data_IF_633497083132
#
_entry.id   IF_633497083132
#
_cell.length_a   1.000
_cell.length_b   1.000
_cell.length_c   1.000
_cell.angle_alpha   90.00
_cell.angle_beta   90.00
_cell.angle_gamma   90.00
#
_symmetry.space_group_name_H-M   'P 1'
#
loop_
_entity.id
_entity.type
_entity.pdbx_description
1 polymer ?
#
# COMPACT_ATOMS: atom_id res chain seq x y z
N UNK A 1 41.33 17.05 28.67
CA UNK A 1 40.12 16.88 28.80
C UNK A 1 38.99 17.65 27.61
N UNK A 2 39.61 19.00 26.97
CA UNK A 2 38.64 19.60 25.97
C UNK A 2 38.85 18.16 24.88
N UNK A 3 39.64 17.69 24.33
CA UNK A 3 39.72 16.76 22.77
C UNK A 3 39.14 15.37 23.20
N UNK A 4 38.14 14.85 24.56
CA UNK A 4 37.35 14.15 24.37
C UNK A 4 36.02 14.72 24.25
N UNK A 5 36.07 15.83 24.95
CA UNK A 5 34.14 16.28 24.66
C UNK A 5 34.01 16.54 22.89
N UNK A 6 35.13 17.16 22.21
CA UNK A 6 35.01 17.14 20.75
C UNK A 6 34.78 15.83 19.98
N UNK A 7 35.68 15.04 20.69
CA UNK A 7 35.36 13.44 19.89
C UNK A 7 34.04 12.97 19.74
N UNK A 8 33.70 13.23 21.06
CA UNK A 8 32.09 12.17 21.64
C UNK A 8 31.23 13.42 20.79
N UNK A 9 30.99 14.46 20.36
CA UNK A 9 29.84 15.61 19.97
C UNK A 9 30.00 15.19 18.80
N UNK A 10 31.72 14.68 17.65
CA UNK A 10 31.82 14.49 16.81
C UNK A 10 31.12 13.48 16.24
N UNK A 11 31.65 12.12 16.80
CA UNK A 11 30.80 10.85 16.60
C UNK A 11 29.20 11.13 16.97
N UNK A 12 29.06 11.57 17.69
CA UNK A 12 27.33 11.51 17.87
C UNK A 12 26.56 12.48 16.73
N UNK A 13 27.57 13.42 16.14
CA UNK A 13 27.26 13.84 14.92
C UNK A 13 26.78 12.90 13.60
N UNK A 14 28.09 11.93 13.97
CA UNK A 14 28.17 11.38 12.45
C UNK A 14 27.19 10.11 12.55
N UNK A 15 26.60 9.81 13.65
CA UNK A 15 25.81 8.45 13.84
C UNK A 15 24.76 9.41 13.74
N UNK A 16 23.94 10.21 13.82
CA UNK A 16 22.94 11.02 13.78
C UNK A 16 22.60 11.24 12.23
N UNK A 17 23.89 11.25 10.93
CA UNK A 17 23.90 11.52 10.06
C UNK A 17 23.60 10.17 9.59
N UNK A 18 24.46 9.18 9.39
CA UNK A 18 24.25 7.80 9.11
C UNK A 18 22.58 7.41 9.43
N UNK A 19 21.97 7.33 10.64
CA UNK A 19 20.75 7.19 11.23
C UNK A 19 19.98 7.90 10.54
N UNK A 20 19.68 8.78 9.59
CA UNK A 20 19.09 10.14 8.79
C UNK A 20 19.13 9.00 7.53
N UNK A 21 20.31 8.68 6.90
CA UNK A 21 20.49 8.25 5.57
C UNK A 21 19.92 7.09 5.86
N UNK A 22 20.24 6.12 6.93
CA UNK A 22 19.19 4.84 6.98
C UNK A 22 18.12 4.96 6.34
N UNK A 23 17.48 6.55 7.36
CA UNK A 23 15.54 6.22 7.28
C UNK A 23 15.91 6.74 6.39
N UNK A 24 16.33 7.66 5.48
CA UNK A 24 15.78 7.93 4.18
C UNK A 24 15.86 6.63 3.40
N UNK A 25 16.43 5.44 3.36
CA UNK A 25 17.05 4.49 2.45
C UNK A 25 15.94 3.47 3.01
N UNK A 26 15.49 3.21 4.03
CA UNK A 26 13.93 2.79 4.55
C UNK A 26 12.97 3.09 3.73
N UNK A 27 12.75 4.22 3.76
CA UNK A 27 11.69 5.39 3.29
C UNK A 27 11.65 4.78 1.77
N UNK A 28 13.01 5.12 0.92
CA UNK A 28 12.98 4.54 -0.66
C UNK A 28 12.42 3.14 -0.79
N UNK A 29 12.85 2.70 0.30
CA UNK A 29 12.66 0.77 0.21
C UNK A 29 11.29 0.25 0.23
N UNK A 30 10.47 1.05 0.94
CA UNK A 30 9.11 1.35 1.27
C UNK A 30 8.32 1.92 0.12
N UNK A 31 8.39 2.93 -0.45
CA UNK A 31 8.05 3.30 -1.25
C UNK A 31 7.84 2.53 -3.06
N UNK A 32 9.14 2.21 -2.84
CA UNK A 32 9.16 1.02 -4.22
C UNK A 32 8.46 0.02 -3.89
N UNK A 33 8.00 -0.73 -2.90
CA UNK A 33 7.49 -1.85 -2.54
C UNK A 33 5.96 -1.71 -2.66
N UNK A 34 6.11 -0.42 -2.20
CA UNK A 34 4.53 -0.11 -2.46
C UNK A 34 4.12 0.22 -3.57
N UNK A 35 5.15 1.05 -4.36
CA UNK A 35 4.59 1.10 -5.68
C UNK A 35 4.80 -0.68 -6.83
N UNK A 36 5.77 -1.45 -6.36
CA UNK A 36 5.61 -2.58 -7.17
C UNK A 36 4.45 -3.28 -6.58
N UNK A 37 3.69 -2.94 -5.67
CA UNK A 37 2.60 -4.12 -5.01
C UNK A 37 1.34 -3.34 -5.73
N UNK A 38 1.35 -2.01 -6.40
CA UNK A 38 0.22 -1.52 -7.32
C UNK A 38 0.29 -2.07 -8.50
N UNK A 39 1.62 -1.89 -9.24
CA UNK A 39 1.88 -2.09 -10.75
C UNK A 39 1.63 -3.66 -10.88
N UNK A 40 2.12 -4.48 -9.70
CA UNK A 40 2.51 -6.19 -10.30
C UNK A 40 1.80 -6.67 -9.10
N UNK A 41 1.42 -6.19 -8.20
CA UNK A 41 0.50 -6.83 -7.16
C UNK A 41 -0.52 -7.84 -7.18
N UNK A 42 -1.41 -6.68 -7.80
CA UNK A 42 -2.60 -6.88 -8.54
C UNK A 42 -3.10 -8.45 -8.59
N UNK A 43 -2.62 -8.80 -9.39
CA UNK A 43 -2.94 -10.32 -10.17
C UNK A 43 -2.77 -11.64 -9.45
N UNK A 44 -1.66 -11.47 -8.46
CA UNK A 44 -1.38 -12.11 -7.69
C UNK A 44 -2.67 -12.07 -6.22
N UNK A 45 -2.94 -10.59 -6.04
CA UNK A 45 -3.57 -10.68 -4.69
C UNK A 45 -5.23 -11.22 -5.03
N UNK A 46 -5.43 -11.03 -6.16
CA UNK A 46 -6.90 -11.11 -7.05
C UNK A 46 -7.04 -12.90 -6.72
N UNK A 47 -6.29 -13.36 -7.67
CA UNK A 47 -6.27 -14.88 -7.55
C UNK A 47 -6.12 -15.33 -6.16
N UNK A 48 -5.48 -14.82 -5.34
CA UNK A 48 -5.81 -15.50 -3.83
C UNK A 48 -7.24 -15.03 -3.06
N UNK A 49 -7.47 -13.67 -3.81
CA UNK A 49 -8.63 -13.35 -3.07
C UNK A 49 -9.71 -14.37 -3.81
N UNK A 50 -9.84 -14.46 -5.06
CA UNK A 50 -10.96 -15.69 -5.17
C UNK A 50 -10.77 -16.42 -5.41
N UNK A 51 -9.57 -17.45 -4.83
CA UNK A 51 -9.59 -18.71 -4.08
C UNK A 51 -10.10 -18.76 -2.63
N UNK A 52 -9.85 -17.78 -2.07
CA UNK A 52 -10.66 -17.54 -0.81
C UNK A 52 -11.95 -17.59 -0.53
N UNK A 53 -12.97 -16.61 -1.61
CA UNK A 53 -13.99 -16.75 -2.20
C UNK A 53 -14.72 -17.92 -2.48
N UNK A 54 -14.00 -18.76 -3.35
CA UNK A 54 -14.71 -19.59 -3.78
C UNK A 54 -14.87 -20.93 -2.72
N UNK A 55 -13.60 -21.32 -2.19
CA UNK A 55 -13.62 -21.79 -1.42
C UNK A 55 -14.47 -21.99 0.29
N UNK A 56 -15.21 -20.42 0.31
CA UNK A 56 -16.47 -20.45 1.09
C UNK A 56 -17.68 -20.11 0.70
N UNK A 57 -17.81 -19.99 -0.80
CA UNK A 57 -18.89 -20.18 -1.52
C UNK A 57 -20.07 -18.54 -1.33
N UNK A 58 -18.55 -17.17 -1.74
CA UNK A 58 -18.52 -16.22 -1.44
C UNK A 58 -18.70 -15.70 -3.04
N UNK A 59 -19.81 -15.32 -3.63
CA UNK A 59 -19.83 -14.83 -4.85
C UNK A 59 -18.62 -14.20 -5.30
N UNK A 60 -18.18 -14.58 -6.02
CA UNK A 60 -17.08 -12.81 -6.92
C UNK A 60 -18.19 -12.33 -7.78
N UNK A 61 -18.26 -10.43 -7.88
CA UNK A 61 -18.21 -9.98 -8.84
C UNK A 61 -17.94 -9.80 -10.54
N UNK A 62 -18.57 -9.89 -11.42
CA UNK A 62 -17.97 -9.66 -12.23
C UNK A 62 -16.90 -8.42 -12.58
N UNK A 63 -15.59 -8.05 -12.68
CA UNK A 63 -14.44 -7.34 -12.71
C UNK A 63 -14.80 -5.81 -13.94
N UNK A 64 -15.37 -6.59 -14.74
CA UNK A 64 -16.02 -5.65 -15.69
C UNK A 64 -17.35 -5.17 -16.12
N UNK A 65 -17.94 -5.33 -14.90
CA UNK A 65 -19.45 -4.94 -14.46
C UNK A 65 -18.93 -3.68 -14.16
N UNK A 66 -20.18 -2.47 -14.04
CA UNK A 66 -20.48 -1.65 -12.90
C UNK A 66 -20.25 -1.99 -11.43
N UNK A 67 -19.30 -0.98 -11.18
CA UNK A 67 -19.52 -1.37 -9.19
C UNK A 67 -20.91 -0.89 -8.79
N UNK A 68 -21.71 -1.03 -7.88
CA UNK A 68 -22.48 -1.25 -7.16
C UNK A 68 -22.74 -0.45 -5.78
N UNK A 69 -22.59 0.18 -5.37
CA UNK A 69 -22.91 0.64 -3.77
C UNK A 69 -24.57 0.02 -3.73
N UNK A 70 -24.20 -1.19 -2.96
CA UNK A 70 -25.43 -1.63 -2.37
C UNK A 70 -26.17 -1.01 -1.23
N UNK A 71 -27.25 0.09 -1.30
CA UNK A 71 -28.04 0.50 -0.10
C UNK A 71 -29.13 1.44 -1.26
N UNK A 72 -28.55 2.11 -1.56
CA UNK A 72 -29.60 3.68 -1.94
C UNK A 72 -29.68 4.46 -3.60
N UNK A 73 -29.37 3.22 -4.30
CA UNK A 73 -29.43 4.18 -5.82
C UNK A 73 -29.66 2.92 -6.53
N UNK A 74 -30.24 2.09 -7.31
CA UNK A 74 -30.81 1.65 -8.47
C UNK A 74 -30.63 2.51 -9.83
N UNK A 75 -30.39 3.87 -9.30
CA UNK A 75 -30.42 4.91 -10.27
C UNK A 75 -29.34 5.47 -10.70
N UNK A 76 -28.28 5.02 -10.52
CA UNK A 76 -27.02 5.92 -10.34
C UNK A 76 -26.07 4.26 -11.02
N UNK A 77 -26.41 3.86 -12.14
CA UNK A 77 -25.25 3.63 -12.89
C UNK A 77 -23.90 4.35 -12.65
N UNK A 78 -22.95 3.62 -11.83
CA UNK A 78 -21.77 4.13 -11.74
C UNK A 78 -20.69 3.68 -13.09
N UNK A 79 -19.87 5.12 -13.44
CA UNK A 79 -19.12 4.76 -14.58
C UNK A 79 -18.07 4.04 -14.19
N UNK A 80 -17.92 3.54 -13.41
CA UNK A 80 -16.81 2.73 -12.53
C UNK A 80 -17.19 1.34 -12.21
N UNK A 81 -15.87 0.48 -13.21
CA UNK A 81 -15.53 -0.94 -12.91
C UNK A 81 -15.64 -1.41 -11.73
N UNK A 82 -15.97 -2.36 -11.48
CA UNK A 82 -15.49 -3.16 -9.98
C UNK A 82 -13.99 -3.47 -9.89
N UNK A 83 -13.40 -3.88 -11.18
CA UNK A 83 -12.02 -4.05 -11.43
C UNK A 83 -11.48 -2.70 -11.07
N UNK A 84 -12.00 -1.05 -11.50
CA UNK A 84 -11.12 0.19 -11.14
C UNK A 84 -11.84 0.49 -9.33
N UNK A 85 -12.57 0.10 -8.79
CA UNK A 85 -13.02 0.24 -7.57
C UNK A 85 -12.22 -0.49 -6.62
N UNK A 86 -12.19 -1.78 -6.64
CA UNK A 86 -11.05 -2.42 -6.14
C UNK A 86 -9.66 -2.70 -5.94
N UNK A 87 -9.58 -2.03 -7.46
CA UNK A 87 -7.93 -2.01 -7.86
C UNK A 87 -7.46 -0.57 -7.11
N UNK A 88 -8.35 0.63 -7.44
CA UNK A 88 -7.31 1.73 -7.34
C UNK A 88 -8.15 1.87 -6.05
N UNK A 89 -9.35 1.80 -5.47
CA UNK A 89 -9.81 2.67 -4.48
C UNK A 89 -9.53 2.04 -3.32
N UNK A 90 -10.11 0.36 -3.48
CA UNK A 90 -9.86 -0.20 -2.14
C UNK A 90 -8.41 -0.95 -1.66
N UNK A 91 -7.64 -1.01 -2.94
CA UNK A 91 -5.80 -1.98 -2.78
C UNK A 91 -5.11 -0.64 -2.33
N UNK A 92 -5.11 0.83 -2.64
CA UNK A 92 -4.80 1.97 -2.21
C UNK A 92 -4.69 2.64 -0.74
N UNK A 93 -6.43 2.72 -0.68
CA UNK A 93 -7.00 2.94 0.78
C UNK A 93 -6.10 1.71 1.38
N UNK A 94 -6.09 0.49 1.35
CA UNK A 94 -5.44 -0.79 2.32
C UNK A 94 -4.06 -0.38 2.22
N UNK A 95 -3.48 -0.28 1.21
CA UNK A 95 -1.77 0.09 1.05
C UNK A 95 -1.58 1.49 2.17
N UNK A 96 -2.17 2.44 2.33
CA UNK A 96 -2.22 3.92 3.18
C UNK A 96 -2.90 3.55 4.26
N UNK A 97 -3.78 2.37 4.44
CA UNK A 97 -3.59 2.03 5.90
C UNK A 97 -2.40 1.45 6.28
N UNK A 98 -1.65 0.70 5.32
CA UNK A 98 -0.27 -0.32 5.83
C UNK A 98 0.86 0.82 6.62
N UNK A 99 0.79 1.86 5.97
CA UNK A 99 1.90 2.93 5.98
C UNK A 99 1.52 4.17 6.78
N UNK A 100 0.83 4.20 7.37
CA UNK A 100 0.35 5.16 8.62
C UNK A 100 0.42 4.67 10.30
#
# INVERSE_FOLDING_TARGET
>A
MFSGVTNDVNMALQRRDQDLLNALTLVKICKARVQKMRDDGWEALLGRVVTVCTTHDIHVPNMDGPYHLSKRSHRQTSFVTNLHHYKTDCLVSILDLQLK
#
